data_IF_293915594628
#
_entry.id   IF_293915594628
#
_cell.length_a   1.000
_cell.length_b   1.000
_cell.length_c   1.000
_cell.angle_alpha   90.00
_cell.angle_beta   90.00
_cell.angle_gamma   90.00
#
_symmetry.space_group_name_H-M   'P 1'
#
loop_
_entity.id
_entity.type
_entity.pdbx_description
1 polymer ?
#
# COMPACT_ATOMS: atom_id res chain seq x y z
N UNK A 1 10.16 17.06 -3.51
CA UNK A 1 9.40 15.98 -4.32
C UNK A 1 8.22 15.14 -3.13
N UNK A 2 7.01 15.64 -3.76
CA UNK A 2 5.93 15.68 -2.72
C UNK A 2 4.82 14.08 -3.13
N UNK A 3 5.28 13.16 -3.21
CA UNK A 3 4.62 11.67 -3.40
C UNK A 3 3.92 11.22 -2.29
N UNK A 4 2.92 11.43 -2.37
CA UNK A 4 1.63 11.16 -1.04
C UNK A 4 1.01 10.48 -1.52
N UNK A 5 1.15 8.51 -1.31
CA UNK A 5 0.06 8.07 -1.56
C UNK A 5 0.69 6.50 -1.07
N UNK A 6 -0.52 6.18 -0.16
CA UNK A 6 -0.45 5.05 0.30
C UNK A 6 -1.80 3.95 0.21
N UNK A 7 -1.28 2.91 0.45
CA UNK A 7 -2.11 1.54 0.57
C UNK A 7 -2.76 1.64 1.46
N UNK A 8 -4.14 1.61 1.72
CA UNK A 8 -4.56 1.55 2.95
C UNK A 8 -5.64 0.48 3.34
N UNK A 9 -5.47 -0.45 4.06
CA UNK A 9 -6.54 -1.25 4.57
C UNK A 9 -6.12 -1.53 5.68
N UNK A 10 -7.03 -2.30 6.96
CA UNK A 10 -6.60 -2.24 8.34
C UNK A 10 -5.71 -3.36 8.25
N UNK A 11 -5.06 -3.84 7.16
CA UNK A 11 -3.63 -5.00 7.42
C UNK A 11 -2.83 -4.08 7.40
N UNK A 12 -2.95 -3.20 7.07
CA UNK A 12 -1.59 -2.31 6.98
C UNK A 12 -0.82 -1.80 8.05
N UNK A 13 0.28 -2.37 8.47
CA UNK A 13 1.35 -1.55 9.80
C UNK A 13 1.05 -0.16 9.29
N UNK A 14 0.78 0.34 10.58
CA UNK A 14 0.70 2.02 11.01
C UNK A 14 -0.39 2.71 9.88
N UNK A 15 -1.49 1.97 9.17
CA UNK A 15 -2.78 2.54 8.83
C UNK A 15 -3.51 2.94 10.42
N UNK A 16 -3.26 2.25 11.51
CA UNK A 16 -4.58 2.62 12.24
C UNK A 16 -3.67 3.15 13.80
N UNK A 17 -2.69 3.49 13.37
CA UNK A 17 -1.36 4.75 14.25
C UNK A 17 -2.66 6.00 15.09
N UNK A 18 -2.76 5.55 16.35
CA UNK A 18 -3.67 6.80 16.88
C UNK A 18 -2.75 7.83 16.64
N UNK A 19 -1.51 7.81 16.85
CA UNK A 19 -0.57 9.30 16.50
C UNK A 19 -0.60 9.69 15.36
N UNK A 20 -1.26 9.31 14.12
CA UNK A 20 -1.38 9.27 12.97
C UNK A 20 -3.00 10.71 13.03
N UNK A 21 -3.00 11.82 13.45
CA UNK A 21 -4.24 12.60 13.82
C UNK A 21 -4.21 13.42 12.55
N UNK A 22 -3.15 13.46 11.85
CA UNK A 22 -3.49 14.18 10.08
C UNK A 22 -3.53 13.06 8.98
N UNK A 23 -3.94 11.78 9.37
CA UNK A 23 -4.01 10.58 8.08
C UNK A 23 -3.22 10.83 7.35
N UNK A 24 -1.73 11.24 7.32
CA UNK A 24 -1.26 11.12 6.32
C UNK A 24 0.30 10.86 6.64
N UNK A 25 0.72 10.15 7.86
CA UNK A 25 1.68 9.15 8.43
C UNK A 25 2.59 8.40 7.50
N UNK A 26 1.63 7.03 6.80
CA UNK A 26 2.01 6.05 5.63
C UNK A 26 2.48 6.55 4.05
N UNK A 27 1.69 7.60 3.89
CA UNK A 27 2.08 8.54 2.65
C UNK A 27 3.20 8.89 2.51
N UNK A 28 4.39 9.30 3.92
CA UNK A 28 5.47 10.00 3.56
C UNK A 28 6.09 9.77 2.74
N UNK A 29 7.27 9.79 1.33
CA UNK A 29 7.68 9.58 0.91
C UNK A 29 8.89 8.96 1.70
N UNK A 30 9.84 7.91 1.35
CA UNK A 30 10.98 7.03 1.60
C UNK A 30 12.38 7.70 1.13
N UNK A 31 12.65 8.49 1.36
CA UNK A 31 14.42 9.39 1.05
C UNK A 31 15.39 9.38 1.77
N UNK A 32 16.50 8.82 1.33
CA UNK A 32 17.67 8.73 2.66
C UNK A 32 17.52 8.89 3.80
N UNK A 33 16.51 7.44 4.18
CA UNK A 33 16.14 6.79 5.17
C UNK A 33 17.12 5.52 5.54
N UNK A 34 17.63 5.43 7.19
CA UNK A 34 18.16 4.39 7.81
C UNK A 34 17.14 3.34 7.69
N UNK A 35 17.57 2.05 7.44
CA UNK A 35 16.89 0.99 7.65
C UNK A 35 15.79 0.53 8.28
N UNK A 36 15.44 1.24 9.99
CA UNK A 36 14.88 1.26 10.72
C UNK A 36 13.28 1.96 10.31
N UNK A 37 13.94 3.09 9.75
CA UNK A 37 12.94 4.18 9.00
C UNK A 37 12.29 3.91 7.57
N UNK A 38 12.91 3.25 6.63
CA UNK A 38 12.24 2.94 5.68
C UNK A 38 11.71 1.64 5.60
N UNK A 39 12.38 0.66 6.35
CA UNK A 39 11.56 -0.81 6.97
C UNK A 39 10.10 -0.78 7.23
N UNK A 40 9.22 -1.69 6.71
CA UNK A 40 7.91 -1.23 7.17
C UNK A 40 7.47 0.32 7.09
N UNK A 41 8.26 1.44 6.55
CA UNK A 41 7.76 2.76 7.26
C UNK A 41 8.11 3.02 8.45
N UNK A 42 8.91 2.46 8.95
CA UNK A 42 9.07 2.60 10.44
C UNK A 42 8.08 2.81 11.62
N UNK A 43 7.12 1.50 10.80
CA UNK A 43 5.51 1.46 11.75
C UNK A 43 5.38 -0.08 11.94
N UNK A 44 7.04 -0.97 11.90
CA UNK A 44 6.56 -2.35 12.91
C UNK A 44 5.81 -2.93 13.76
N UNK A 45 5.90 -1.59 14.53
CA UNK A 45 5.23 -2.00 15.86
C UNK A 45 3.49 -1.33 16.03
N UNK A 46 3.30 -0.96 14.92
CA UNK A 46 1.74 -0.33 15.13
C UNK A 46 1.21 -1.42 13.93
N UNK A 47 0.85 -2.46 14.76
CA UNK A 47 0.51 -3.96 14.17
C UNK A 47 -1.06 -3.20 13.74
N UNK A 48 -1.21 -4.03 12.96
CA UNK A 48 -2.39 -3.81 12.20
C UNK A 48 -3.37 -4.28 12.72
N UNK A 49 -4.89 -4.56 12.52
CA UNK A 49 -6.29 -5.31 13.36
C UNK A 49 -6.70 -6.62 12.36
N UNK A 50 -6.71 -6.40 10.98
CA UNK A 50 -7.04 -7.63 10.30
C UNK A 50 -6.04 -7.93 9.40
N UNK A 51 -6.48 -9.05 8.40
CA UNK A 51 -5.72 -9.75 7.49
C UNK A 51 -5.98 -9.01 5.97
N UNK A 52 -5.31 -8.97 4.92
CA UNK A 52 -6.06 -9.17 3.80
C UNK A 52 -6.18 -10.87 2.70
N UNK A 53 -7.28 -10.94 2.52
CA UNK A 53 -7.50 -12.11 2.29
C UNK A 53 -6.62 -11.50 0.16
N UNK A 54 -6.05 -13.02 -0.46
CA UNK A 54 -5.15 -12.98 -1.27
C UNK A 54 -6.43 -13.98 -2.10
N UNK A 55 -6.66 -13.96 -3.01
CA UNK A 55 -8.03 -15.32 -3.64
C UNK A 55 -6.87 -15.89 -5.07
N UNK A 56 -6.27 -16.72 -4.59
CA UNK A 56 -5.14 -17.72 -5.53
C UNK A 56 -6.39 -17.62 -7.02
N UNK A 57 -5.55 -17.19 -7.90
CA UNK A 57 -6.22 -17.44 -9.73
C UNK A 57 -7.23 -16.26 -9.14
N UNK A 58 -7.68 -15.05 -8.40
CA UNK A 58 -8.47 -14.07 -8.58
C UNK A 58 -7.68 -13.00 -8.32
N UNK A 59 -8.58 -11.69 -7.88
CA UNK A 59 -8.46 -10.49 -7.78
C UNK A 59 -8.36 -9.93 -6.59
N UNK A 60 -7.45 -9.24 -6.06
CA UNK A 60 -7.56 -8.07 -5.04
C UNK A 60 -7.32 -6.57 -5.39
N UNK A 61 -8.75 -6.41 -4.86
CA UNK A 61 -8.83 -4.58 -4.71
C UNK A 61 -8.21 -3.72 -3.45
N UNK A 62 -7.05 -3.05 -4.05
CA UNK A 62 -6.98 -1.96 -3.12
C UNK A 62 -7.11 -0.73 -3.05
N UNK A 63 -7.03 0.08 -1.98
CA UNK A 63 -7.57 1.18 -1.75
C UNK A 63 -6.25 1.95 -1.51
N UNK A 64 -5.82 2.77 -2.68
CA UNK A 64 -4.54 3.90 -3.08
C UNK A 64 -5.11 5.08 -2.61
N UNK A 65 -4.33 6.13 -1.80
CA UNK A 65 -4.89 7.40 -1.36
C UNK A 65 -3.52 8.10 -1.28
N UNK A 66 -3.85 9.60 -0.82
CA UNK A 66 -3.29 10.31 -0.16
C UNK A 66 -3.57 10.71 0.97
N UNK A 67 -4.63 10.38 1.27
CA UNK A 67 -5.10 10.34 2.85
C UNK A 67 -6.07 9.48 3.21
N UNK A 68 -5.61 8.52 4.44
CA UNK A 68 -6.32 7.90 5.06
C UNK A 68 -8.38 8.27 4.71
N UNK A 69 -8.33 9.40 4.86
CA UNK A 69 -9.87 9.62 5.25
C UNK A 69 -10.50 10.37 3.62
N UNK A 70 -9.75 9.58 2.60
CA UNK A 70 -10.32 9.35 1.12
C UNK A 70 -10.66 7.86 1.39
N UNK A 71 -10.54 7.05 1.63
CA UNK A 71 -10.71 5.39 1.32
C UNK A 71 -11.75 5.42 2.47
N UNK A 72 -11.96 3.57 2.43
CA UNK A 72 -12.79 3.12 3.37
C UNK A 72 -13.10 3.55 5.07
N UNK A 73 -11.88 3.81 5.41
CA UNK A 73 -10.95 3.91 6.46
C UNK A 73 -11.06 5.27 6.98
N UNK A 74 -11.87 5.61 6.30
CA UNK A 74 -11.45 7.05 6.77
C UNK A 74 -13.24 7.42 7.68
N UNK A 75 -13.40 9.16 8.17
CA UNK A 75 -14.52 9.27 8.82
C UNK A 75 -15.18 10.27 8.40
N UNK A 76 -14.43 11.17 7.58
CA UNK A 76 -15.27 12.78 7.30
C UNK A 76 -14.85 12.69 6.09
N UNK A 77 -14.29 12.13 5.12
CA UNK A 77 -14.14 12.51 3.75
C UNK A 77 -14.14 11.09 2.52
N UNK A 78 -14.96 10.05 3.29
CA UNK A 78 -15.28 8.89 2.81
C UNK A 78 -15.80 9.23 1.37
N UNK A 79 -15.46 9.14 0.07
CA UNK A 79 -15.83 9.20 -1.09
C UNK A 79 -15.75 7.80 -2.03
N UNK A 80 -16.88 7.83 -3.30
CA UNK A 80 -17.16 6.56 -4.38
C UNK A 80 -15.83 7.04 -5.27
N UNK A 81 -15.06 8.25 -5.37
CA UNK A 81 -14.51 8.84 -6.10
C UNK A 81 -13.52 7.87 -5.95
N UNK A 82 -12.94 7.59 -7.64
CA UNK A 82 -11.52 6.74 -7.79
C UNK A 82 -10.45 7.64 -8.19
N UNK A 83 -10.51 8.64 -8.12
CA UNK A 83 -9.32 9.63 -7.32
C UNK A 83 -8.45 9.32 -6.52
N UNK A 84 -7.10 9.03 -6.62
CA UNK A 84 -6.28 8.81 -4.62
C UNK A 84 -6.42 9.75 -4.15
N UNK A 85 -6.14 11.33 -5.08
CA UNK A 85 -5.98 12.30 -4.67
C UNK A 85 -6.83 13.31 -5.35
N UNK A 86 -8.13 14.04 -4.98
CA UNK A 86 -8.87 14.77 -5.74
C UNK A 86 -8.06 16.00 -5.55
N UNK A 87 -7.60 16.18 -4.36
CA UNK A 87 -7.35 17.87 -4.02
C UNK A 87 -5.76 18.06 -4.57
N UNK A 88 -4.86 17.18 -4.94
CA UNK A 88 -3.31 17.35 -5.41
C UNK A 88 -3.45 16.23 -6.81
N UNK A 89 -2.87 16.67 -7.64
CA UNK A 89 -2.42 16.31 -9.28
C UNK A 89 -1.43 15.81 -8.81
N UNK A 90 -0.63 16.58 -7.76
CA UNK A 90 1.05 16.33 -7.82
C UNK A 90 1.76 14.90 -6.81
N UNK A 91 0.61 14.64 -6.14
CA UNK A 91 0.35 13.77 -5.35
C UNK A 91 1.19 12.18 -5.92
N UNK A 92 0.76 12.01 -7.29
CA UNK A 92 0.68 10.72 -8.40
C UNK A 92 1.98 10.79 -8.90
N UNK A 93 2.68 11.93 -8.93
CA UNK A 93 4.33 11.79 -9.66
C UNK A 93 4.43 11.67 -10.84
N UNK A 94 2.85 12.07 -12.26
CA UNK A 94 2.56 11.32 -13.40
C UNK A 94 2.04 12.84 -13.81
N UNK A 95 2.82 13.50 -14.34
CA UNK A 95 2.38 15.25 -14.39
C UNK A 95 1.21 15.91 -14.34
N UNK A 96 0.77 17.43 -14.47
CA UNK A 96 0.02 17.92 -14.25
C UNK A 96 -0.56 18.35 -15.24
N UNK A 97 -1.74 18.34 -16.06
CA UNK A 97 -2.13 17.22 -15.25
C UNK A 97 -2.30 15.67 -15.13
N UNK A 98 -2.14 14.67 -14.64
CA UNK A 98 -1.99 13.30 -14.62
C UNK A 98 -1.83 12.62 -16.28
N UNK A 99 -0.88 12.14 -16.59
CA UNK A 99 0.03 11.82 -18.01
C UNK A 99 0.17 10.08 -18.08
N UNK A 100 -0.70 9.46 -18.90
CA UNK A 100 -0.88 7.98 -18.41
C UNK A 100 1.16 7.81 -19.12
N UNK A 101 1.59 8.40 -20.08
CA UNK A 101 3.13 7.87 -20.24
C UNK A 101 3.93 8.15 -19.46
N UNK A 102 4.07 8.86 -18.22
CA UNK A 102 4.51 9.26 -16.45
C UNK A 102 4.10 8.42 -15.93
N UNK A 103 3.31 6.99 -15.83
CA UNK A 103 2.96 6.38 -14.45
C UNK A 103 3.77 5.38 -14.69
N UNK A 104 4.09 4.13 -13.81
CA UNK A 104 5.94 3.16 -13.85
C UNK A 104 4.95 2.36 -13.29
N UNK A 105 3.82 2.44 -12.69
CA UNK A 105 3.03 1.37 -11.86
C UNK A 105 3.87 0.35 -10.65
N UNK A 106 3.18 -0.07 -9.98
CA UNK A 106 3.77 -0.50 -9.01
C UNK A 106 3.39 -2.10 -8.55
N UNK A 107 3.63 -2.81 -7.45
CA UNK A 107 3.44 -4.23 -7.32
C UNK A 107 3.09 -4.39 -5.71
N UNK A 108 2.94 -5.59 -5.24
CA UNK A 108 2.70 -6.60 -4.19
C UNK A 108 3.63 -7.31 -3.99
N UNK A 109 4.41 -7.58 -2.62
CA UNK A 109 5.29 -8.17 -2.89
C UNK A 109 4.91 -8.99 -1.31
N UNK A 110 5.30 -10.26 -1.16
CA UNK A 110 5.02 -11.46 -0.27
C UNK A 110 6.57 -11.95 0.06
N UNK A 111 6.19 -12.46 1.59
CA UNK A 111 7.34 -13.32 2.21
C UNK A 111 6.36 -13.87 3.33
N UNK A 112 7.42 -15.41 3.51
CA UNK A 112 6.53 -16.01 4.16
C UNK A 112 6.67 -16.62 5.36
N UNK A 113 6.41 -15.34 5.83
CA UNK A 113 6.76 -15.34 7.64
C UNK A 113 5.37 -14.88 8.47
N UNK A 114 5.19 -15.41 9.65
CA UNK A 114 4.05 -14.88 10.14
C UNK A 114 3.84 -13.70 10.79
N UNK A 115 5.34 -13.14 11.50
CA UNK A 115 5.82 -11.94 11.99
C UNK A 115 6.56 -11.48 11.51
N UNK A 116 6.18 -10.08 11.57
CA UNK A 116 6.91 -9.04 10.57
C UNK A 116 8.37 -8.96 10.58
N UNK A 117 8.81 -9.54 12.20
CA UNK A 117 10.04 -8.79 12.79
C UNK A 117 10.85 -10.02 12.21
N UNK A 118 10.14 -10.94 11.77
CA UNK A 118 10.84 -11.88 10.93
C UNK A 118 11.34 -11.84 9.53
N UNK A 119 10.48 -10.34 9.21
CA UNK A 119 10.60 -10.17 7.87
C UNK A 119 11.74 -9.63 7.07
N UNK A 120 12.47 -10.02 6.30
CA UNK A 120 13.46 -9.39 5.80
C UNK A 120 13.49 -8.80 4.27
N UNK A 121 14.37 -8.04 4.01
CA UNK A 121 14.10 -6.91 2.72
C UNK A 121 14.60 -8.28 1.54
N UNK A 122 15.19 -9.07 1.72
CA UNK A 122 16.30 -9.54 0.05
C UNK A 122 15.32 -10.86 0.17
N UNK A 123 14.31 -11.45 1.16
CA UNK A 123 13.07 -12.27 0.73
C UNK A 123 11.77 -12.11 0.55
N UNK A 124 11.94 -10.97 0.16
CA UNK A 124 10.50 -10.44 -0.42
C UNK A 124 10.41 -10.68 -1.77
N UNK A 125 9.38 -11.54 -2.66
CA UNK A 125 8.49 -11.93 -3.79
C UNK A 125 7.64 -11.33 -4.56
N UNK A 126 8.46 -10.29 -5.35
CA UNK A 126 6.91 -9.41 -6.23
C UNK A 126 6.08 -11.07 -7.03
N UNK A 127 4.91 -10.72 -6.63
CA UNK A 127 3.84 -11.70 -6.74
C UNK A 127 2.65 -11.44 -7.85
N UNK A 128 2.43 -9.62 -7.94
CA UNK A 128 1.29 -9.43 -8.57
C UNK A 128 1.73 -7.55 -9.01
N UNK A 129 1.68 -7.34 -10.04
CA UNK A 129 2.17 -5.71 -10.33
C UNK A 129 0.68 -5.24 -11.44
N UNK A 130 0.69 -3.83 -10.92
CA UNK A 130 -0.35 -2.97 -11.84
C UNK A 130 0.49 -2.00 -12.56
N UNK A 131 0.76 -1.72 -13.64
CA UNK A 131 1.15 -0.94 -14.57
C UNK A 131 0.62 0.34 -15.09
N UNK A 132 -0.18 0.42 -14.75
CA UNK A 132 -0.95 1.62 -14.25
C UNK A 132 -1.62 1.99 -12.80
N UNK A 133 -0.79 1.76 -11.80
CA UNK A 133 -1.23 1.76 -10.63
C UNK A 133 -0.55 3.46 -10.40
N UNK A 134 -1.05 3.82 -8.84
CA UNK A 134 -1.40 5.34 -8.57
C UNK A 134 -2.71 6.12 -9.85
N UNK A 135 -2.45 5.99 -10.62
CA UNK A 135 -3.79 6.39 -11.52
C UNK A 135 -5.35 6.77 -10.96
N UNK A 136 -5.71 5.01 -10.27
CA UNK A 136 -7.31 4.81 -9.35
C UNK A 136 -6.65 4.68 -8.48
N UNK A 137 -7.78 5.02 -7.19
CA UNK A 137 -8.03 5.15 -5.91
C UNK A 137 -8.08 3.47 -5.52
N UNK A 138 -8.99 2.77 -6.05
CA UNK A 138 -9.07 1.29 -6.58
C UNK A 138 -8.44 0.68 -7.29
N UNK A 139 -7.70 0.04 -7.11
CA UNK A 139 -6.26 -0.53 -7.83
C UNK A 139 -6.56 -1.85 -7.71
N UNK A 140 -6.07 -2.56 -8.53
CA UNK A 140 -6.69 -4.17 -8.92
C UNK A 140 -4.97 -5.01 -9.04
N UNK A 141 -5.14 -5.83 -8.26
CA UNK A 141 -3.72 -7.04 -8.84
C UNK A 141 -4.66 -8.42 -8.75
N UNK A 142 -3.73 -8.71 -9.47
CA UNK A 142 -4.30 -10.60 -10.01
C UNK A 142 -3.71 -11.23 -9.35
N UNK A 143 -3.96 -12.22 -8.89
CA UNK A 143 -3.30 -13.26 -7.81
C UNK A 143 -2.86 -14.23 -8.64
N UNK A 144 -1.81 -15.00 -8.74
CA UNK A 144 -1.25 -16.20 -9.11
C UNK A 144 -1.88 -17.27 -8.71
N UNK A 145 -2.49 -18.15 -9.68
CA UNK A 145 -3.43 -18.97 -9.50
C UNK A 145 -2.53 -20.24 -8.23
N UNK A 146 -1.07 -19.99 -8.84
CA UNK A 146 -0.38 -21.51 -7.98
C UNK A 146 0.26 -20.77 -6.71
N UNK A 147 -0.76 -19.94 -6.22
CA UNK A 147 0.00 -19.33 -5.14
C UNK A 147 -0.02 -20.20 -3.40
N UNK A 148 0.92 -20.81 -3.09
CA UNK A 148 0.47 -21.34 -2.26
C UNK A 148 0.47 -20.81 -1.01
N UNK A 149 -0.48 -21.32 0.12
CA UNK A 149 -0.78 -21.06 1.23
C UNK A 149 0.38 -20.67 2.11
N UNK A 150 0.07 -19.67 2.84
CA UNK A 150 1.11 -18.93 3.59
C UNK A 150 1.25 -20.00 4.42
N UNK A 151 2.68 -20.58 4.96
CA UNK A 151 3.44 -20.74 6.12
C UNK A 151 2.42 -21.14 7.74
N UNK A 152 2.36 -20.14 8.17
CA UNK A 152 1.28 -19.86 9.50
C UNK A 152 0.03 -19.75 9.52
N UNK A 153 -0.38 -18.78 10.54
CA UNK A 153 -1.57 -18.03 10.21
C UNK A 153 -1.95 -17.08 9.49
N UNK A 154 -0.64 -16.37 8.73
CA UNK A 154 -0.83 -15.50 7.79
C UNK A 154 1.08 -15.12 7.01
N UNK A 155 0.63 -14.55 6.06
CA UNK A 155 2.25 -14.26 5.92
C UNK A 155 2.63 -12.25 5.84
N UNK A 156 3.25 -11.73 5.03
CA UNK A 156 3.78 -10.88 5.73
C UNK A 156 4.15 -10.23 3.76
N UNK A 157 3.28 -8.89 3.52
CA UNK A 157 2.60 -8.67 2.72
C UNK A 157 3.04 -7.14 2.27
N UNK A 158 3.83 -6.63 1.05
CA UNK A 158 4.04 -4.81 0.74
C UNK A 158 3.75 -4.53 -0.09
N UNK A 159 3.30 -3.24 -0.41
CA UNK A 159 2.92 -2.86 -1.83
C UNK A 159 4.42 -1.80 -1.58
N UNK A 160 4.67 -1.49 -3.25
CA UNK A 160 5.60 -0.82 -4.10
C UNK A 160 5.51 0.01 -4.58
N UNK A 161 5.81 0.94 -4.57
CA UNK A 161 5.66 2.29 -6.09
C UNK A 161 6.77 3.39 -5.64
#
# INVERSE_FOLDING_TARGET
VWGHIAMWHPSVYGASDPDDWQNVGIVQPLLNKPFDEWWFHGRIDSEPTEVLELPAGGRVTVELACNKQLTSMGNTRKTTNNNPCPDDSNSFHAGKPVQDDQIRGCALAVVDVEDAKDAGKDQMAVFSTNHTCVKYRFTDFEIPANMPECSGRNCICAWFW
#
